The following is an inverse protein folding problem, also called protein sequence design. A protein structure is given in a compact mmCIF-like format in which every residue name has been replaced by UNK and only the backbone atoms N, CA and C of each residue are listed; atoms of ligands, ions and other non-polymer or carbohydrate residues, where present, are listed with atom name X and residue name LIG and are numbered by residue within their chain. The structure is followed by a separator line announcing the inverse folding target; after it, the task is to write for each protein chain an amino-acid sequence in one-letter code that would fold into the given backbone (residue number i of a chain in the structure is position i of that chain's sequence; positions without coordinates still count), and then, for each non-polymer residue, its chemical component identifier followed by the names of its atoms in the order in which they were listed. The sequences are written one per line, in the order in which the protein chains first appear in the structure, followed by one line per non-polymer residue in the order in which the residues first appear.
data_IF_803943581318
#
_entry.id   IF_803943581318
#
_cell.length_a   1.000
_cell.length_b   1.000
_cell.length_c   1.000
_cell.angle_alpha   90.00
_cell.angle_beta   90.00
_cell.angle_gamma   90.00
#
_symmetry.space_group_name_H-M   'P 1'
#
loop_
_entity.id
_entity.type
_entity.pdbx_description
1 polymer ?
#
# COMPACT_ATOMS: atom_id res chain seq x y z
N UNK A 1 -0.26 6.07 10.45
CA UNK A 1 -0.52 7.03 9.46
C UNK A 1 -0.12 8.50 9.81
N UNK A 2 -0.25 8.86 11.06
CA UNK A 2 0.63 10.57 11.48
C UNK A 2 2.36 10.57 10.87
N UNK A 3 2.86 9.35 11.15
CA UNK A 3 4.62 9.54 11.38
C UNK A 3 4.73 9.47 9.72
N UNK A 4 3.97 8.97 8.74
CA UNK A 4 4.47 8.88 7.71
C UNK A 4 4.04 10.23 6.79
N UNK A 5 3.09 10.89 6.55
CA UNK A 5 2.60 12.77 6.28
C UNK A 5 3.40 13.32 7.07
N UNK A 6 4.07 13.44 7.98
CA UNK A 6 4.41 14.37 8.82
C UNK A 6 5.81 15.32 7.97
N UNK A 7 7.21 15.11 8.47
CA UNK A 7 7.78 15.53 7.95
C UNK A 7 9.13 14.10 7.25
N UNK A 8 8.78 12.91 7.37
CA UNK A 8 9.30 11.39 7.12
C UNK A 8 8.54 10.89 6.03
N UNK A 9 7.90 11.22 5.12
CA UNK A 9 7.33 10.52 4.09
C UNK A 9 6.98 11.96 2.68
N UNK A 10 6.15 12.40 3.25
CA UNK A 10 4.79 13.57 2.50
C UNK A 10 5.42 15.11 3.10
N UNK A 11 6.14 15.13 3.89
CA UNK A 11 6.37 16.74 4.40
C UNK A 11 5.29 17.42 4.48
N UNK A 12 3.94 17.03 4.76
CA UNK A 12 3.08 17.84 4.93
C UNK A 12 2.95 19.01 5.85
N UNK A 13 3.67 19.14 7.05
CA UNK A 13 4.40 20.36 7.76
C UNK A 13 4.85 21.58 6.66
N UNK A 14 6.08 20.85 5.89
CA UNK A 14 6.52 22.11 5.34
C UNK A 14 5.99 22.49 3.67
N UNK A 15 3.94 21.64 4.04
CA UNK A 15 3.62 22.57 2.64
C UNK A 15 3.04 23.61 3.00
N UNK A 16 3.34 24.66 1.79
CA UNK A 16 2.98 26.36 2.29
C UNK A 16 1.46 26.09 1.44
N UNK A 17 0.94 25.50 1.68
CA UNK A 17 -0.52 24.91 1.49
C UNK A 17 -1.52 25.94 2.43
N UNK A 18 -2.58 26.42 1.64
CA UNK A 18 -3.76 27.03 2.49
C UNK A 18 -4.12 26.28 3.12
N UNK A 19 -4.92 26.83 4.33
CA UNK A 19 -5.27 25.71 5.02
C UNK A 19 -6.70 24.76 4.96
N UNK A 20 -7.23 25.28 4.15
CA UNK A 20 -8.65 24.94 3.24
C UNK A 20 -8.08 23.82 2.32
N UNK A 21 -7.20 24.29 1.48
CA UNK A 21 -6.72 22.65 0.72
C UNK A 21 -5.86 21.73 1.56
N UNK A 22 -5.21 22.18 2.63
CA UNK A 22 -4.53 21.37 3.46
C UNK A 22 -5.88 20.13 3.75
N UNK A 23 -6.80 20.74 4.75
CA UNK A 23 -8.07 19.87 4.73
C UNK A 23 -8.40 19.12 3.52
N UNK A 24 -9.02 19.19 2.57
CA UNK A 24 -9.02 18.48 1.54
C UNK A 24 -8.18 17.51 1.20
N UNK A 25 -7.00 17.55 1.48
CA UNK A 25 -5.66 16.94 1.15
C UNK A 25 -5.65 15.91 2.07
N UNK A 26 -6.04 16.04 3.62
CA UNK A 26 -5.55 15.46 4.46
C UNK A 26 -7.13 14.15 4.20
N UNK A 27 -8.12 14.77 3.90
CA UNK A 27 -9.26 13.84 3.83
C UNK A 27 -8.63 12.72 2.54
N UNK A 28 -8.35 13.22 1.58
CA UNK A 28 -7.90 12.34 0.28
C UNK A 28 -7.26 11.41 1.07
N UNK A 29 -5.81 11.76 1.50
CA UNK A 29 -5.43 10.85 2.00
C UNK A 29 -5.53 10.03 2.90
N UNK A 30 -6.79 10.47 3.95
CA UNK A 30 -7.77 9.56 4.89
C UNK A 30 -8.29 8.55 4.14
N UNK A 31 -8.75 8.91 3.41
CA UNK A 31 -9.35 8.14 2.47
C UNK A 31 -8.42 6.92 1.69
N UNK A 32 -7.75 7.23 1.04
CA UNK A 32 -6.71 6.43 0.75
C UNK A 32 -6.02 5.47 1.62
N UNK A 33 -5.41 6.10 2.53
CA UNK A 33 -4.62 5.42 3.92
C UNK A 33 -5.93 4.07 3.90
N UNK A 34 -7.00 4.54 4.58
CA UNK A 34 -8.26 3.49 4.79
C UNK A 34 -8.41 2.26 3.88
N UNK A 35 -8.94 2.39 2.78
CA UNK A 35 -8.98 1.83 1.68
C UNK A 35 -7.74 1.02 1.38
N UNK A 36 -6.52 1.21 1.18
CA UNK A 36 -5.23 0.64 1.14
C UNK A 36 -4.92 -0.47 2.65
N UNK A 37 -5.51 0.14 4.05
CA UNK A 37 -5.84 -0.82 4.93
C UNK A 37 -6.27 -2.20 5.36
N UNK A 38 -8.11 -1.69 4.54
CA UNK A 38 -8.68 -2.96 4.71
C UNK A 38 -8.20 -3.71 3.50
N UNK A 39 -7.56 -3.24 2.55
CA UNK A 39 -7.48 -4.25 1.69
C UNK A 39 -6.16 -5.15 1.94
N UNK A 40 -4.65 -4.88 2.50
CA UNK A 40 -4.21 -5.19 3.17
C UNK A 40 -4.21 -6.27 4.31
N UNK A 41 -5.42 -5.88 5.15
CA UNK A 41 -6.10 -7.01 6.40
C UNK A 41 -6.70 -7.87 5.87
N UNK A 42 -7.67 -7.65 4.31
CA UNK A 42 -8.23 -8.96 3.77
C UNK A 42 -6.96 -9.42 3.28
N UNK A 43 -5.58 -9.40 2.62
CA UNK A 43 -4.81 -9.89 2.65
C UNK A 43 -3.90 -10.70 3.44
N UNK A 44 -3.67 -10.33 4.60
CA UNK A 44 -3.22 -11.03 5.79
C UNK A 44 -4.25 -11.64 5.96
N UNK A 45 -5.30 -11.59 6.56
CA UNK A 45 -6.58 -12.74 6.76
C UNK A 45 -6.47 -13.73 5.83
N UNK A 46 -6.30 -13.65 4.47
CA UNK A 46 -5.78 -14.75 3.31
C UNK A 46 -4.88 -15.72 3.55
N UNK A 47 -4.10 -14.92 4.67
CA UNK A 47 -2.43 -16.00 4.81
C UNK A 47 -1.41 -15.12 3.70
N UNK A 48 -2.02 -14.90 2.04
CA UNK A 48 -0.78 -14.62 0.96
C UNK A 48 -0.08 -13.73 1.19
N UNK A 49 -0.12 -12.92 2.51
CA UNK A 49 1.25 -11.59 2.61
C UNK A 49 2.56 -12.12 2.09
N UNK A 50 2.89 -13.21 2.26
CA UNK A 50 4.19 -13.48 2.14
C UNK A 50 4.50 -13.22 0.55
N UNK A 51 3.48 -13.30 -0.56
CA UNK A 51 3.97 -13.04 -1.75
C UNK A 51 3.38 -11.77 -2.40
N UNK A 52 3.04 -10.72 -1.33
CA UNK A 52 2.62 -9.30 -1.99
C UNK A 52 3.91 -8.78 -1.49
N UNK A 53 4.64 -8.78 -0.15
CA UNK A 53 5.80 -8.48 0.39
C UNK A 53 6.52 -9.10 1.63
N UNK A 54 7.70 -8.52 1.50
CA UNK A 54 8.66 -9.67 2.34
C UNK A 54 8.03 -10.34 3.31
N UNK A 55 8.52 -11.57 3.41
CA UNK A 55 8.42 -12.34 4.53
C UNK A 55 8.96 -11.90 6.00
N UNK A 56 7.48 -11.88 7.01
CA UNK A 56 8.19 -11.28 8.50
C UNK A 56 8.81 -12.16 9.00
N UNK A 57 10.30 -12.42 9.42
CA UNK A 57 10.92 -13.18 10.33
C UNK A 57 10.69 -13.23 11.36
N UNK A 58 10.39 -14.45 11.88
CA UNK A 58 9.20 -14.52 13.51
C UNK A 58 10.29 -14.39 14.39
N UNK A 59 11.18 -12.90 14.48
CA UNK A 59 12.31 -12.73 15.36
C UNK A 59 11.18 -11.47 15.45
N UNK A 60 11.11 -11.26 17.04
CA UNK A 60 10.61 -9.68 17.58
C UNK A 60 9.12 -9.76 17.62
N UNK A 61 8.68 -9.51 18.50
CA UNK A 61 6.82 -9.45 18.74
C UNK A 61 6.13 -8.30 18.14
N UNK A 62 7.23 -7.62 17.29
CA UNK A 62 6.57 -6.65 16.07
C UNK A 62 6.35 -6.85 14.95
N UNK A 63 4.93 -6.78 14.26
CA UNK A 63 5.00 -7.31 13.03
C UNK A 63 5.37 -6.47 12.03
N UNK A 64 6.19 -6.68 11.44
CA UNK A 64 7.26 -5.98 10.46
C UNK A 64 6.58 -5.04 9.54
N UNK A 65 5.15 -5.56 8.84
CA UNK A 65 5.32 -4.42 8.20
C UNK A 65 3.11 -4.35 8.27
N UNK A 66 2.84 -3.12 8.34
CA UNK A 66 1.61 -2.68 8.80
C UNK A 66 1.17 -3.14 7.45
N UNK A 67 -0.86 -3.13 8.00
CA UNK A 67 -1.60 -3.92 7.22
C UNK A 67 -1.66 -2.81 5.86
N UNK A 68 -2.11 -1.48 5.98
CA UNK A 68 -1.28 -0.57 5.21
C UNK A 68 -0.48 -0.55 4.35
N UNK A 69 0.85 -0.95 4.55
CA UNK A 69 1.98 -1.63 3.98
C UNK A 69 1.44 -2.29 2.96
N UNK A 70 1.33 -3.85 3.34
CA UNK A 70 1.05 -4.58 2.16
C UNK A 70 -0.21 -4.00 1.43
N UNK A 71 -1.41 -3.48 1.84
CA UNK A 71 -1.98 -2.93 0.73
C UNK A 71 -1.41 -2.37 -0.23
N UNK A 72 -0.05 -1.15 0.01
CA UNK A 72 -0.25 -0.33 -1.10
C UNK A 72 0.79 -1.12 -1.80
N UNK A 73 1.69 -2.39 -1.48
CA UNK A 73 2.44 -2.88 -1.82
C UNK A 73 1.90 -3.77 -2.94
N UNK A 74 1.08 -4.41 -2.46
CA UNK A 74 -0.23 -5.30 -3.50
C UNK A 74 -0.70 -4.35 -4.70
N UNK A 75 -0.92 -2.88 -4.53
CA UNK A 75 -1.46 -2.03 -5.71
C UNK A 75 -0.36 -1.58 -6.62
N UNK A 76 1.24 -1.78 -6.23
CA UNK A 76 2.12 -1.28 -7.30
C UNK A 76 2.55 -2.52 -7.73
N UNK A 77 2.20 -3.80 -7.49
CA UNK A 77 2.95 -5.07 -8.15
C UNK A 77 1.19 -5.33 -9.05
N UNK A 78 0.33 -4.93 -8.48
CA UNK A 78 -1.08 -4.87 -9.79
C UNK A 78 -0.63 -4.14 -11.09
N UNK A 79 -0.57 -2.45 -10.60
CA UNK A 79 -0.02 -1.59 -12.03
C UNK A 79 1.05 -1.98 -12.45
N UNK A 80 2.41 -2.50 -12.05
CA UNK A 80 3.46 -2.92 -12.87
C UNK A 80 3.18 -4.16 -13.89
N UNK A 81 2.27 -5.22 -12.95
CA UNK A 81 1.81 -5.98 -14.39
C UNK A 81 0.82 -5.32 -15.13
N UNK A 82 -0.39 -4.68 -15.13
CA UNK A 82 -1.25 -3.76 -15.83
C UNK A 82 -0.01 -3.58 -17.22
N UNK A 83 1.29 -2.74 -16.70
CA UNK A 83 1.95 -1.77 -17.26
C UNK A 83 2.44 -2.84 -18.50
N UNK A 84 2.75 -4.51 -17.90
CA UNK A 84 4.14 -5.10 -18.80
C UNK A 84 2.91 -6.44 -18.92
N UNK A 85 1.66 -6.35 -19.50
CA UNK A 85 0.99 -7.46 -19.78
C UNK A 85 1.89 -8.60 -20.42
N UNK A 86 1.99 -10.03 -19.91
CA UNK A 86 2.57 -10.99 -20.35
C UNK A 86 1.52 -11.32 -21.50
N UNK A 87 1.82 -11.48 -22.98
CA UNK A 87 1.12 -12.38 -23.94
C UNK A 87 1.49 -13.83 -23.42
N UNK A 88 0.55 -14.31 -22.66
CA UNK A 88 1.12 -15.41 -22.41
C UNK A 88 -0.23 -15.96 -23.96
N UNK A 89 1.26 -16.48 -24.74
CA UNK A 89 1.09 -17.06 -25.91
C UNK A 89 0.05 -18.59 -25.34
N UNK A 90 -0.92 -19.19 -25.15
CA UNK A 90 -1.92 -20.00 -24.58
C UNK A 90 -1.29 -21.21 -26.27
N UNK A 91 0.34 -21.65 -25.65
CA UNK A 91 0.49 -22.62 -26.31
C UNK A 91 0.50 -23.96 -25.67
N UNK A 92 -0.80 -24.44 -26.40
CA UNK A 92 -1.95 -25.83 -26.17
C UNK A 92 -3.31 -25.45 -25.28
N UNK A 93 -4.37 -25.89 -26.79
CA UNK A 93 -5.17 -26.87 -26.48
C UNK A 93 -5.60 -27.24 -27.45
N UNK A 94 -5.78 -28.68 -27.04
CA UNK A 94 -5.82 -29.89 -28.53
C UNK A 94 -6.67 -29.09 -29.66
#
# INVERSE_FOLDING_TARGET
MFRNFKSGGYSLEGSQLAPQYLSKLIIVIAIAYTSATLQGKKIKDMGIQKYVTRPEKRYKGQRRHSSFYVGQHFYHWLQLHQMFPKKYRRANAN
#
